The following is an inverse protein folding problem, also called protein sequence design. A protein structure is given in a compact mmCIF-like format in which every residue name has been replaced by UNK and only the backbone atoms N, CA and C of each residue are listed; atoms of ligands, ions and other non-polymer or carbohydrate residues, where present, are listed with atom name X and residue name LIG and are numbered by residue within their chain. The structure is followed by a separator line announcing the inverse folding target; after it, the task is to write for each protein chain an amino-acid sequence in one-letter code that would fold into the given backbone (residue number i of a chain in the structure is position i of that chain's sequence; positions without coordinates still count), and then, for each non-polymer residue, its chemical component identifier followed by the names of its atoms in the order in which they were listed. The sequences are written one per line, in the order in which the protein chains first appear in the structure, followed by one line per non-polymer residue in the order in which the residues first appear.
data_IF_615054185948
#
_entry.id   IF_615054185948
#
_cell.length_a   1.000
_cell.length_b   1.000
_cell.length_c   1.000
_cell.angle_alpha   90.00
_cell.angle_beta   90.00
_cell.angle_gamma   90.00
#
_symmetry.space_group_name_H-M   'P 1'
#
loop_
_entity.id
_entity.type
_entity.pdbx_description
1 polymer ?
#
# COMPACT_ATOMS: atom_id res chain seq x y z
N UNK A 1 16.95 20.39 9.47
CA UNK A 1 17.66 20.01 8.03
C UNK A 1 16.84 18.40 8.21
N UNK A 2 14.58 18.82 7.82
CA UNK A 2 14.09 18.10 6.92
C UNK A 2 13.15 19.35 6.39
N UNK A 3 13.55 20.44 6.21
CA UNK A 3 12.73 21.88 6.24
C UNK A 3 11.38 21.43 5.15
N UNK A 4 12.15 20.94 3.77
CA UNK A 4 10.90 20.92 3.13
C UNK A 4 10.01 19.61 3.14
N UNK A 5 10.87 18.90 3.71
CA UNK A 5 9.40 17.66 4.09
C UNK A 5 8.40 18.11 5.39
N UNK A 6 8.87 18.92 6.09
CA UNK A 6 8.20 19.72 7.05
C UNK A 6 7.32 20.34 6.42
N UNK A 7 7.80 21.65 5.58
CA UNK A 7 6.95 22.31 5.27
C UNK A 7 5.74 21.28 3.99
N UNK A 8 6.47 20.36 3.57
CA UNK A 8 5.18 19.27 2.40
C UNK A 8 4.13 18.75 3.76
N UNK A 9 4.65 18.56 4.98
CA UNK A 9 3.44 17.85 5.84
C UNK A 9 2.88 18.90 6.68
N UNK A 10 3.33 20.06 6.61
CA UNK A 10 2.50 20.79 7.47
C UNK A 10 1.66 21.14 6.59
N UNK A 11 1.56 21.54 4.70
CA UNK A 11 0.26 21.41 4.21
C UNK A 11 0.03 20.57 3.90
N UNK A 12 0.40 19.14 3.87
CA UNK A 12 -0.52 18.26 3.84
C UNK A 12 -1.51 17.89 5.62
N UNK A 13 -1.53 18.27 6.44
CA UNK A 13 -2.03 18.51 7.59
C UNK A 13 -3.42 19.31 7.95
N UNK A 14 -2.99 20.52 6.92
CA UNK A 14 -4.00 21.59 6.28
C UNK A 14 -5.82 20.87 5.68
N UNK A 15 -5.13 20.26 5.11
CA UNK A 15 -6.24 19.18 4.34
C UNK A 15 -6.92 18.57 5.15
N UNK A 16 -6.83 18.47 6.57
CA UNK A 16 -7.45 17.53 7.69
C UNK A 16 -8.70 18.95 8.34
N UNK A 17 -9.65 17.78 8.76
CA UNK A 17 -10.07 16.79 8.34
C UNK A 17 -10.49 16.14 6.99
N UNK A 18 -10.17 15.29 6.71
CA UNK A 18 -10.88 14.55 5.61
C UNK A 18 -12.54 13.16 5.74
N UNK A 19 -13.30 13.37 4.42
CA UNK A 19 -14.70 12.54 5.04
C UNK A 19 -14.02 11.28 5.44
N UNK A 20 -14.80 10.25 6.13
CA UNK A 20 -14.66 9.19 6.54
C UNK A 20 -14.35 8.19 5.66
N UNK A 21 -15.10 7.98 4.29
CA UNK A 21 -15.36 7.51 3.19
C UNK A 21 -13.59 7.23 2.07
N UNK A 22 -13.20 8.99 2.11
CA UNK A 22 -11.76 8.85 1.84
C UNK A 22 -11.02 8.61 2.63
N UNK A 23 -11.15 8.81 4.05
CA UNK A 23 -9.70 8.29 4.59
C UNK A 23 -10.09 6.50 4.12
N UNK A 24 -11.00 5.89 4.65
CA UNK A 24 -10.96 4.32 4.38
C UNK A 24 -10.63 3.82 2.89
N UNK A 25 -10.94 4.63 1.63
CA UNK A 25 -10.10 4.53 0.80
C UNK A 25 -8.85 4.89 0.63
N UNK A 26 -8.20 5.65 1.27
CA UNK A 26 -6.75 5.87 1.45
C UNK A 26 -6.10 4.62 2.25
N UNK A 27 -6.68 4.32 3.35
CA UNK A 27 -6.47 3.06 4.12
C UNK A 27 -5.96 2.02 3.25
N UNK A 28 -7.25 1.70 2.31
CA UNK A 28 -6.99 0.60 1.63
C UNK A 28 -6.06 0.71 0.44
N UNK A 29 -6.16 1.34 0.03
CA UNK A 29 -4.81 1.57 -1.07
C UNK A 29 -3.24 1.48 -0.53
N UNK A 30 -3.42 2.47 0.56
CA UNK A 30 -1.91 2.50 1.56
C UNK A 30 -1.39 1.01 1.93
N UNK A 31 -2.52 -0.18 2.20
CA UNK A 31 -2.33 -1.18 2.59
C UNK A 31 -2.09 -2.30 1.62
N UNK A 32 -2.24 -1.82 0.27
CA UNK A 32 -2.39 -2.95 -0.72
C UNK A 32 -0.40 -2.33 -1.59
N UNK A 33 -0.23 -0.98 -1.52
CA UNK A 33 0.78 -0.51 -1.89
C UNK A 33 2.21 -1.24 -0.36
N UNK A 34 1.92 -0.72 0.56
CA UNK A 34 2.61 -1.24 1.90
C UNK A 34 3.25 -2.76 1.41
N UNK A 35 1.92 -3.82 1.15
CA UNK A 35 2.47 -4.86 1.26
C UNK A 35 3.44 -5.23 -0.34
N UNK A 36 2.82 -4.67 -1.11
CA UNK A 36 3.42 -4.97 -2.80
C UNK A 36 5.17 -4.49 -2.32
N UNK A 37 5.06 -3.30 -2.04
CA UNK A 37 6.74 -2.70 -1.99
C UNK A 37 7.19 -3.22 -0.73
N UNK A 38 6.83 -3.72 0.39
CA UNK A 38 7.95 -4.42 1.40
C UNK A 38 8.19 -5.92 0.97
N UNK A 39 7.04 -6.64 0.19
CA UNK A 39 7.33 -8.06 -0.60
C UNK A 39 8.35 -7.77 -1.59
N UNK A 40 8.02 -6.90 -2.58
CA UNK A 40 9.30 -6.48 -3.85
C UNK A 40 10.83 -6.25 -3.45
N UNK A 41 10.81 -5.62 -1.95
CA UNK A 41 12.16 -5.29 -1.36
C UNK A 41 12.80 -7.03 -1.21
N UNK A 42 11.86 -7.66 -0.77
CA UNK A 42 12.41 -9.32 -0.85
C UNK A 42 12.40 -10.37 -1.82
N UNK A 43 12.54 -9.99 -3.15
CA UNK A 43 12.04 -10.12 -4.44
C UNK A 43 10.61 -10.75 -4.22
N UNK A 44 9.79 -11.26 -4.00
CA UNK A 44 7.94 -10.74 -4.71
C UNK A 44 7.85 -10.69 -5.93
N UNK A 45 7.19 -11.47 -6.63
CA UNK A 45 7.26 -10.86 -7.95
C UNK A 45 5.60 -10.41 -8.66
N UNK A 46 4.73 -10.69 -7.25
CA UNK A 46 3.31 -10.31 -7.70
C UNK A 46 3.77 -8.67 -8.00
N UNK A 47 2.51 -8.28 -9.13
CA UNK A 47 2.10 -6.98 -9.50
C UNK A 47 1.34 -6.27 -8.01
N UNK A 48 0.85 -4.95 -8.40
CA UNK A 48 0.53 -4.40 -7.17
C UNK A 48 -1.45 -4.98 -7.52
N UNK A 49 -1.75 -5.34 -8.51
CA UNK A 49 -2.92 -6.07 -8.37
C UNK A 49 -3.24 -7.15 -8.40
N UNK A 50 -1.94 -8.42 -8.37
CA UNK A 50 -2.08 -9.61 -7.91
C UNK A 50 -1.67 -9.63 -6.44
N UNK A 51 -1.50 -8.57 -5.98
CA UNK A 51 -1.27 -8.68 -4.32
C UNK A 51 -2.21 -7.86 -3.60
N UNK A 52 -3.33 -7.28 -4.64
CA UNK A 52 -4.32 -6.92 -3.79
C UNK A 52 -5.19 -7.66 -3.80
N UNK A 53 -5.46 -8.62 -5.21
CA UNK A 53 -6.39 -9.94 -5.13
C UNK A 53 -6.04 -11.21 -4.07
N UNK A 54 -4.56 -10.92 -3.56
CA UNK A 54 -4.02 -12.08 -3.12
C UNK A 54 -4.36 -11.82 -0.86
N UNK A 55 -4.76 -10.09 -0.71
CA UNK A 55 -5.20 -9.63 0.34
C UNK A 55 -6.86 -9.96 0.65
N UNK A 56 -7.39 -10.20 -0.79
CA UNK A 56 -8.87 -9.96 -0.81
C UNK A 56 -9.01 -11.66 -0.59
N UNK A 57 -7.69 -12.96 -0.60
CA UNK A 57 -8.01 -14.18 -0.34
C UNK A 57 -8.43 -15.08 -1.65
N UNK A 58 -7.87 -14.45 -2.84
CA UNK A 58 -8.00 -14.76 -4.10
C UNK A 58 -6.96 -15.48 -4.35
N UNK A 59 -6.11 -17.07 -4.94
CA UNK A 59 -4.98 -16.85 -5.31
C UNK A 59 -4.55 -16.58 -6.77
N UNK A 60 -3.17 -16.53 -7.28
CA UNK A 60 -2.57 -16.05 -8.61
C UNK A 60 -2.08 -17.34 -9.22
N UNK A 61 -2.74 -18.05 -10.43
CA UNK A 61 -1.86 -18.75 -10.70
C UNK A 61 -0.70 -18.85 -11.23
N UNK A 62 0.28 -19.40 -11.48
CA UNK A 62 1.63 -19.05 -11.87
C UNK A 62 3.15 -18.44 -10.57
N UNK A 63 2.77 -18.13 -9.86
CA UNK A 63 3.21 -17.43 -8.61
C UNK A 63 3.29 -18.81 -7.72
N UNK A 64 4.31 -18.74 -7.15
CA UNK A 64 4.88 -19.84 -6.31
C UNK A 64 4.11 -19.64 -4.87
N UNK A 65 3.60 -20.48 -4.08
CA UNK A 65 2.62 -20.52 -2.87
C UNK A 65 3.44 -19.58 -1.81
N UNK A 66 4.95 -19.43 -1.79
CA UNK A 66 5.73 -18.65 -1.11
C UNK A 66 5.20 -17.32 -1.09
N UNK A 67 4.93 -16.56 -2.41
CA UNK A 67 4.74 -15.14 -2.34
C UNK A 67 3.25 -14.71 -2.51
N UNK A 68 2.31 -15.85 -1.74
CA UNK A 68 1.25 -15.49 -1.23
C UNK A 68 1.66 -15.43 0.52
N UNK A 69 2.37 -15.92 1.31
CA UNK A 69 2.28 -15.27 2.36
C UNK A 69 3.49 -14.65 2.74
N UNK A 70 2.73 -13.48 3.29
CA UNK A 70 3.61 -12.70 4.05
C UNK A 70 4.47 -13.64 5.12
#
# INVERSE_FOLDING_TARGET
MFDNIDALKTKLDQHRPLSPAIVKNLQEDLIVRWTYHSNAIEGNTLTLLETKVVLEGITVGGKALREHFE
#
